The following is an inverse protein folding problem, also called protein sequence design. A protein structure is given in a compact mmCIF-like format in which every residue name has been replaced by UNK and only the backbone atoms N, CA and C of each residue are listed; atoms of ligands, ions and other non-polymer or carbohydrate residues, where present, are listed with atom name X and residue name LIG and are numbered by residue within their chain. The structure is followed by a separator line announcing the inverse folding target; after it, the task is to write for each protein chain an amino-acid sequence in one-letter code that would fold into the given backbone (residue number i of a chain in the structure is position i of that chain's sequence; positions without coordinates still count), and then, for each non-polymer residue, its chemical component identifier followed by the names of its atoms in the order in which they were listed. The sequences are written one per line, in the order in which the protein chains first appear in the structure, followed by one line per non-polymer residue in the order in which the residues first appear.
data_IF_258429270440
#
_entry.id   IF_258429270440
#
_cell.length_a   1.000
_cell.length_b   1.000
_cell.length_c   1.000
_cell.angle_alpha   90.00
_cell.angle_beta   90.00
_cell.angle_gamma   90.00
#
_symmetry.space_group_name_H-M   'P 1'
#
loop_
_entity.id
_entity.type
_entity.pdbx_description
1 polymer ?
#
# COMPACT_ATOMS: atom_id res chain seq x y z
N UNK A 1 25.86 9.18 -3.50
CA UNK A 1 25.14 8.19 -3.88
C UNK A 1 24.31 8.65 -2.24
N UNK A 2 23.09 9.25 -2.60
CA UNK A 2 22.34 9.77 -1.67
C UNK A 2 21.29 8.78 -1.72
N UNK A 3 21.17 8.05 -0.29
CA UNK A 3 20.45 6.99 0.59
C UNK A 3 19.39 8.01 0.55
N UNK A 4 18.11 7.87 -0.02
CA UNK A 4 16.55 8.56 -0.28
C UNK A 4 16.13 7.59 0.98
N UNK A 5 16.23 7.53 2.09
CA UNK A 5 16.03 7.17 3.29
C UNK A 5 14.29 7.31 3.12
N UNK A 6 13.55 6.65 2.52
CA UNK A 6 11.75 6.97 2.43
C UNK A 6 11.55 6.99 4.25
N UNK A 7 11.09 7.29 4.81
CA UNK A 7 10.46 7.11 6.43
C UNK A 7 9.42 5.88 5.95
N UNK A 8 9.53 4.21 6.08
CA UNK A 8 9.20 3.53 5.98
C UNK A 8 8.19 3.54 7.59
N UNK A 9 7.28 4.07 6.95
CA UNK A 9 5.52 4.32 8.31
C UNK A 9 5.26 3.00 8.32
N UNK A 10 5.73 2.02 8.91
CA UNK A 10 5.03 0.84 9.15
C UNK A 10 3.36 0.68 8.67
N UNK A 11 3.68 -0.03 7.60
CA UNK A 11 1.90 -0.47 7.01
C UNK A 11 0.97 -1.05 8.50
N UNK A 12 -0.04 -0.89 8.51
CA UNK A 12 -1.00 -1.65 9.47
C UNK A 12 -1.09 -3.11 9.33
N UNK A 13 -0.98 -3.97 10.43
CA UNK A 13 -0.87 -4.98 10.36
C UNK A 13 -2.05 -5.98 10.28
N UNK A 14 -3.16 -5.66 10.38
CA UNK A 14 -4.59 -5.98 10.29
C UNK A 14 -5.02 -5.50 8.83
N UNK A 15 -5.61 -7.02 8.05
CA UNK A 15 -6.54 -7.03 6.83
C UNK A 15 -7.26 -5.91 6.94
N UNK A 16 -8.35 -5.72 7.89
CA UNK A 16 -9.54 -4.57 7.58
C UNK A 16 -8.55 -3.16 7.95
N UNK A 17 -7.57 -2.85 8.16
CA UNK A 17 -6.60 -1.45 8.83
C UNK A 17 -6.34 -1.06 7.29
N UNK A 18 -5.71 -2.37 6.16
CA UNK A 18 -5.08 -2.12 5.23
C UNK A 18 -6.10 -1.73 4.34
N UNK A 19 -6.83 -2.48 3.83
CA UNK A 19 -8.16 -2.48 3.20
C UNK A 19 -8.89 -0.50 3.33
N UNK A 20 -9.08 -0.40 4.42
CA UNK A 20 -9.14 1.06 4.98
C UNK A 20 -8.17 1.93 4.13
N UNK A 21 -7.06 1.86 4.48
CA UNK A 21 -5.82 2.77 4.29
C UNK A 21 -5.63 2.22 2.60
N UNK A 22 -5.91 1.42 1.85
CA UNK A 22 -5.88 1.06 0.36
C UNK A 22 -7.75 2.07 -0.26
N UNK A 23 -8.45 2.33 0.32
CA UNK A 23 -9.58 3.08 0.04
C UNK A 23 -9.46 4.59 -0.36
N UNK A 24 -8.73 5.31 0.85
CA UNK A 24 -8.17 6.48 1.15
C UNK A 24 -7.25 6.61 0.43
N UNK A 25 -5.85 5.83 0.16
CA UNK A 25 -5.12 6.44 -0.47
C UNK A 25 -5.55 6.32 -2.17
N UNK A 26 -6.46 5.40 -2.66
CA UNK A 26 -7.11 5.44 -3.89
C UNK A 26 -8.05 6.56 -3.84
N UNK A 27 -8.26 6.93 -3.15
CA UNK A 27 -8.99 8.77 -3.10
C UNK A 27 -8.13 9.67 -3.33
N UNK A 28 -7.12 9.48 -2.30
CA UNK A 28 -5.83 10.76 -3.00
C UNK A 28 -5.23 10.50 -4.25
N UNK A 29 -5.01 9.32 -4.97
CA UNK A 29 -4.32 9.35 -6.08
C UNK A 29 -5.32 9.57 -6.73
N UNK A 30 -6.48 9.45 -6.60
CA UNK A 30 -7.46 10.11 -8.13
C UNK A 30 -8.05 11.41 -7.84
N UNK A 31 -7.54 12.23 -6.71
CA UNK A 31 -7.89 13.99 -6.30
C UNK A 31 -6.37 13.74 -6.80
N UNK A 32 -5.48 12.74 -7.05
CA UNK A 32 -3.83 14.34 -7.57
C UNK A 32 -4.09 14.55 -9.11
N UNK A 33 -3.05 15.11 -9.52
CA UNK A 33 -2.93 15.91 -10.65
C UNK A 33 -2.10 14.56 -11.43
N UNK A 34 -2.31 13.61 -12.23
CA UNK A 34 -1.97 12.67 -13.09
C UNK A 34 0.06 12.69 -13.50
N UNK A 35 0.85 11.90 -13.15
CA UNK A 35 1.90 12.15 -12.84
C UNK A 35 2.65 12.74 -11.93
N UNK A 36 1.98 13.53 -11.04
CA UNK A 36 2.94 14.32 -9.74
C UNK A 36 3.07 13.41 -8.97
N UNK A 37 3.94 13.96 -8.18
CA UNK A 37 4.60 13.08 -6.61
C UNK A 37 3.83 12.63 -6.16
N UNK A 38 2.48 13.69 -5.56
CA UNK A 38 1.58 12.95 -4.64
C UNK A 38 0.80 11.69 -5.51
N UNK A 39 0.79 11.98 -6.78
CA UNK A 39 0.22 10.60 -8.03
C UNK A 39 1.20 9.27 -7.41
N UNK A 40 2.16 9.47 -8.05
CA UNK A 40 2.88 8.30 -8.15
C UNK A 40 3.31 7.62 -6.46
N UNK A 41 3.59 8.67 -5.87
CA UNK A 41 3.69 8.14 -3.93
C UNK A 41 2.02 7.36 -3.53
N UNK A 42 1.06 7.72 -4.09
CA UNK A 42 0.12 6.75 -3.66
C UNK A 42 0.49 5.82 -4.34
N UNK A 43 0.38 5.78 -5.87
CA UNK A 43 0.54 4.64 -6.42
C UNK A 43 1.73 3.55 -6.03
N UNK A 44 2.43 3.98 -5.67
CA UNK A 44 3.55 3.26 -4.69
C UNK A 44 3.20 2.65 -3.07
N UNK A 45 2.36 3.58 -2.73
CA UNK A 45 1.58 3.01 -1.02
C UNK A 45 0.63 2.06 -1.95
N UNK A 46 -0.07 2.49 -2.77
CA UNK A 46 -1.04 1.22 -2.71
C UNK A 46 -0.52 -0.29 -3.04
N UNK A 47 0.34 -0.20 -3.74
CA UNK A 47 1.09 -1.44 -4.10
C UNK A 47 2.04 -2.38 -2.93
N UNK A 48 2.42 -1.49 -2.01
CA UNK A 48 2.68 -2.33 -0.71
C UNK A 48 1.43 -2.21 -0.01
N UNK A 49 0.67 -1.86 -0.33
CA UNK A 49 -0.68 -2.28 0.93
C UNK A 49 -1.32 -3.48 0.38
N UNK A 50 -1.44 -3.88 -1.05
CA UNK A 50 -1.98 -4.99 -2.04
C UNK A 50 -0.63 -6.18 -1.62
N UNK A 51 0.90 -6.14 -1.47
CA UNK A 51 1.55 -7.12 -1.05
C UNK A 51 0.62 -7.47 0.11
N UNK A 52 0.96 -6.66 1.60
CA UNK A 52 0.87 -7.05 2.55
C UNK A 52 -0.84 -7.78 2.95
N UNK A 53 -1.84 -7.33 1.96
CA UNK A 53 -3.18 -7.75 2.33
C UNK A 53 -3.01 -9.28 1.86
N UNK A 54 -2.29 -9.30 0.55
CA UNK A 54 -2.28 -10.69 -0.17
C UNK A 54 -1.30 -11.73 0.85
N UNK A 55 -0.50 -10.84 1.38
CA UNK A 55 0.42 -11.76 2.45
C UNK A 55 -0.27 -12.50 3.99
N UNK A 56 -1.04 -11.46 4.25
CA UNK A 56 -2.16 -11.80 5.40
C UNK A 56 -3.22 -12.79 4.94
N UNK A 57 -3.81 -12.63 3.90
CA UNK A 57 -4.56 -13.50 2.92
C UNK A 57 -4.38 -14.98 3.15
N UNK A 58 -3.11 -15.11 2.20
CA UNK A 58 -2.52 -16.55 2.04
C UNK A 58 -1.92 -17.45 3.73
N UNK A 59 -1.78 -16.51 4.51
CA UNK A 59 -1.48 -16.73 6.28
C UNK A 59 -2.84 -17.01 6.46
N UNK A 60 -4.27 -16.78 5.96
CA UNK A 60 -5.43 -17.73 6.22
C UNK A 60 -6.24 -18.67 5.40
N UNK A 61 -5.60 -18.54 4.33
CA UNK A 61 -5.86 -19.81 3.33
C UNK A 61 -4.90 -19.67 2.86
N UNK A 62 -4.20 -20.88 3.08
CA UNK A 62 -2.80 -21.30 2.50
C UNK A 62 -2.78 -22.08 1.35
N UNK A 63 -2.33 -22.22 0.08
CA UNK A 63 -2.03 -22.92 -1.18
C UNK A 63 -1.91 -24.38 -0.78
N UNK A 64 -2.44 -25.81 -0.78
CA UNK A 64 -2.92 -26.74 -0.94
C UNK A 64 -1.07 -26.99 -1.77
N UNK A 65 -0.15 -27.90 -1.21
CA UNK A 65 1.01 -28.24 -1.90
C UNK A 65 1.04 -29.73 -2.35
#
# INVERSE_FOLDING_TARGET
MTEHETPSTALPQTRDELLVLHRETRRRRNASKHGSPDHVAAIELLGRIEVEVARIERAMDPPLV
#
